data_IF_724527597852
#
_entry.id   IF_724527597852
#
_cell.length_a   1.000
_cell.length_b   1.000
_cell.length_c   1.000
_cell.angle_alpha   90.00
_cell.angle_beta   90.00
_cell.angle_gamma   90.00
#
_symmetry.space_group_name_H-M   'P 1'
#
loop_
_entity.id
_entity.type
_entity.pdbx_description
1 polymer ?
#
# COMPACT_ATOMS: atom_id res chain seq x y z
N UNK A 1 -19.97 -11.44 -4.63
CA UNK A 1 -18.85 -12.45 -4.53
C UNK A 1 -17.96 -11.14 -4.01
N UNK A 2 -17.21 -11.09 -3.11
CA UNK A 2 -15.76 -10.61 -2.58
C UNK A 2 -15.04 -11.27 -3.29
N UNK A 3 -13.85 -10.80 -3.90
CA UNK A 3 -12.53 -11.30 -4.01
C UNK A 3 -11.58 -10.82 -2.83
N UNK A 4 -11.74 -12.13 -2.17
CA UNK A 4 -10.32 -11.94 -1.03
C UNK A 4 -9.25 -11.12 -1.79
N UNK A 5 -8.89 -10.10 -1.49
CA UNK A 5 -7.61 -9.02 -2.22
C UNK A 5 -6.67 -9.76 -0.89
N UNK A 6 -5.57 -10.28 -1.29
CA UNK A 6 -4.47 -10.65 -1.01
C UNK A 6 -3.98 -9.65 0.38
N UNK A 7 -4.03 -8.41 0.27
CA UNK A 7 -4.17 -7.70 1.54
C UNK A 7 -5.11 -8.11 2.80
N UNK A 8 -6.01 -8.88 2.18
CA UNK A 8 -7.15 -9.19 3.85
C UNK A 8 -6.27 -10.59 4.70
N UNK A 9 -5.34 -11.31 3.92
CA UNK A 9 -4.94 -12.50 3.80
C UNK A 9 -3.75 -12.81 4.62
N UNK A 10 -2.99 -11.10 4.59
CA UNK A 10 -1.37 -11.25 4.60
C UNK A 10 -1.13 -11.20 6.07
N UNK A 11 -1.70 -11.97 7.33
CA UNK A 11 -0.96 -12.46 7.97
C UNK A 11 -1.16 -14.18 7.81
N UNK A 12 -2.35 -14.76 6.98
CA UNK A 12 -2.33 -15.68 6.82
C UNK A 12 -1.45 -16.17 6.00
N UNK A 13 -0.62 -15.69 5.37
CA UNK A 13 0.82 -15.91 3.73
C UNK A 13 1.86 -15.68 4.68
N UNK A 14 1.55 -14.60 5.53
CA UNK A 14 3.27 -14.58 5.98
C UNK A 14 3.26 -16.01 7.18
N UNK A 15 2.69 -16.21 8.02
CA UNK A 15 2.65 -17.27 9.01
C UNK A 15 2.81 -18.52 7.64
N UNK A 16 2.31 -19.24 6.86
CA UNK A 16 2.53 -20.04 5.67
C UNK A 16 4.19 -19.70 4.72
N UNK A 17 4.61 -18.45 5.14
CA UNK A 17 5.77 -17.92 4.28
C UNK A 17 7.06 -18.39 5.21
N UNK A 18 6.44 -18.41 6.78
CA UNK A 18 7.87 -18.79 7.47
C UNK A 18 7.53 -20.15 8.09
N UNK A 19 6.91 -20.79 8.09
CA UNK A 19 6.13 -22.28 8.03
C UNK A 19 7.36 -22.97 7.13
N UNK A 20 6.83 -22.53 6.14
CA UNK A 20 7.73 -23.08 5.12
C UNK A 20 9.73 -22.68 4.70
N UNK A 21 9.52 -21.67 5.59
CA UNK A 21 10.78 -20.75 5.68
C UNK A 21 11.26 -20.09 4.28
N UNK A 22 10.39 -19.68 3.62
CA UNK A 22 10.39 -19.10 2.46
C UNK A 22 10.50 -17.28 2.96
N UNK A 23 11.33 -17.05 1.98
CA UNK A 23 12.18 -15.34 2.00
C UNK A 23 11.17 -14.65 1.45
N UNK A 24 10.80 -13.73 1.69
CA UNK A 24 9.09 -12.65 1.72
C UNK A 24 9.64 -11.34 1.30
N UNK A 25 9.48 -10.64 0.37
CA UNK A 25 9.82 -9.21 0.36
C UNK A 25 8.52 -8.40 -0.52
N UNK A 26 8.11 -7.89 0.38
CA UNK A 26 6.37 -7.08 0.01
C UNK A 26 6.37 -5.56 0.57
N UNK A 27 5.00 -4.80 0.84
CA UNK A 27 4.72 -4.14 1.42
C UNK A 27 4.90 -3.46 3.11
N UNK A 28 4.41 -2.57 3.80
CA UNK A 28 5.28 -2.30 5.04
C UNK A 28 4.17 -3.13 5.95
N UNK A 29 2.78 -3.37 5.70
CA UNK A 29 1.67 -4.31 6.52
C UNK A 29 2.77 -5.52 6.28
N UNK A 30 2.71 -6.36 5.37
CA UNK A 30 2.85 -7.58 5.22
C UNK A 30 3.97 -7.75 6.22
N UNK A 31 5.47 -7.18 6.10
CA UNK A 31 6.43 -7.75 7.27
C UNK A 31 6.03 -7.30 8.48
N UNK A 32 5.15 -6.50 8.90
CA UNK A 32 4.10 -6.28 10.46
C UNK A 32 3.45 -7.56 10.54
N UNK A 33 3.00 -8.42 9.24
CA UNK A 33 2.46 -9.48 9.54
C UNK A 33 3.37 -10.48 9.53
N UNK A 34 4.78 -10.72 9.56
CA UNK A 34 5.66 -11.73 10.09
C UNK A 34 6.63 -12.08 8.69
N UNK A 35 6.29 -11.54 7.21
CA UNK A 35 6.94 -11.63 6.29
C UNK A 35 8.69 -10.66 6.60
N UNK A 36 9.55 -11.47 6.10
CA UNK A 36 10.76 -11.11 6.19
C UNK A 36 11.33 -9.77 6.27
N UNK A 37 10.94 -8.93 4.98
CA UNK A 37 11.19 -7.89 5.16
C UNK A 37 10.34 -7.17 4.02
N UNK A 38 10.44 -5.78 3.69
CA UNK A 38 9.82 -4.87 3.07
C UNK A 38 10.50 -3.96 2.24
N UNK A 39 9.79 -3.51 1.01
CA UNK A 39 10.52 -2.58 0.08
C UNK A 39 9.10 -1.93 -0.36
N UNK A 40 8.99 -0.58 -0.70
CA UNK A 40 7.71 0.22 -1.21
C UNK A 40 8.01 1.34 -0.58
N UNK A 41 6.63 2.14 -1.00
CA UNK A 41 6.66 3.59 -0.73
C UNK A 41 5.43 2.95 0.42
N UNK A 42 5.52 4.19 1.43
CA UNK A 42 4.39 4.34 1.86
C UNK A 42 3.16 4.71 2.14
N UNK A 43 2.37 3.39 2.54
CA UNK A 43 0.55 4.03 2.24
C UNK A 43 -0.18 4.92 2.45
N UNK A 44 0.34 4.94 3.72
CA UNK A 44 -0.12 6.05 4.73
C UNK A 44 -0.19 7.29 4.40
N UNK A 45 1.55 7.89 3.75
CA UNK A 45 2.24 9.23 3.10
C UNK A 45 1.17 9.57 2.00
N UNK A 46 0.83 8.23 1.13
CA UNK A 46 0.80 8.50 -0.55
C UNK A 46 -1.01 9.30 -0.14
N UNK A 47 -1.71 8.17 0.89
CA UNK A 47 -3.14 8.96 0.94
C UNK A 47 -3.17 10.23 1.42
N UNK A 48 -2.42 10.61 2.78
CA UNK A 48 -2.08 11.97 3.09
C UNK A 48 -2.37 13.15 1.86
N UNK A 49 -1.17 12.74 1.20
CA UNK A 49 -0.98 13.23 -0.15
C UNK A 49 -2.06 13.64 -1.08
N UNK A 50 -2.57 12.16 -1.61
CA UNK A 50 -3.61 12.24 -2.11
C UNK A 50 -5.40 13.05 -1.59
N UNK A 51 -5.54 13.60 0.03
CA UNK A 51 -6.08 14.04 0.45
C UNK A 51 -5.86 15.55 -0.23
N UNK A 52 -4.74 16.19 -0.54
CA UNK A 52 -4.76 17.76 -1.56
C UNK A 52 -4.90 17.43 -2.73
N UNK A 53 -4.77 16.04 -3.43
CA UNK A 53 -5.71 16.41 -4.59
C UNK A 53 -7.48 16.16 -4.55
N UNK A 54 -7.63 15.89 -4.11
CA UNK A 54 -9.49 15.62 -3.25
C UNK A 54 -9.57 16.58 -3.32
N UNK A 55 -8.68 17.64 -2.31
CA UNK A 55 -9.29 19.31 -2.02
C UNK A 55 -9.06 19.91 -3.46
N UNK A 56 -7.78 19.79 -4.07
CA UNK A 56 -8.36 20.70 -5.30
C UNK A 56 -9.29 20.35 -6.42
N UNK A 57 -9.65 19.39 -6.33
CA UNK A 57 -10.41 18.56 -7.15
C UNK A 57 -12.07 19.28 -7.29
N UNK A 58 -12.48 19.28 -5.29
CA UNK A 58 -13.57 19.30 -5.24
C UNK A 58 -13.57 21.31 -5.16
N UNK A 59 -12.61 21.56 -5.33
CA UNK A 59 -12.67 23.28 -5.64
C UNK A 59 -12.37 23.68 -6.86
N UNK A 60 -13.10 22.56 -8.05
CA UNK A 60 -13.23 22.89 -9.43
C UNK A 60 -12.05 22.71 -9.74
N UNK A 61 -10.27 22.02 -9.41
CA UNK A 61 -9.54 22.19 -10.32
C UNK A 61 -9.68 20.58 -11.36
N UNK A 62 -9.57 20.77 -12.22
CA UNK A 62 -9.70 19.47 -13.06
C UNK A 62 -8.54 18.60 -13.22
N UNK A 63 -9.16 16.93 -13.02
CA UNK A 63 -7.76 16.42 -12.72
C UNK A 63 -6.56 15.88 -13.86
N UNK A 64 -7.20 16.26 -14.73
CA UNK A 64 -6.29 15.90 -15.99
C UNK A 64 -5.28 17.32 -16.10
N UNK A 65 -5.24 18.48 -15.06
CA UNK A 65 -4.15 19.90 -14.77
C UNK A 65 -3.65 19.15 -13.48
N UNK A 66 -3.53 18.50 -13.05
CA UNK A 66 -3.26 18.03 -11.92
C UNK A 66 -1.79 17.21 -11.96
N UNK A 67 -0.58 17.62 -11.25
CA UNK A 67 0.47 17.09 -11.87
C UNK A 67 0.28 15.51 -10.99
N UNK A 68 1.20 14.25 -11.91
CA UNK A 68 0.86 13.11 -10.92
C UNK A 68 2.60 13.25 -10.55
N UNK A 69 2.31 12.41 -9.01
CA UNK A 69 3.19 12.73 -8.21
C UNK A 69 3.77 11.67 -6.98
N UNK A 70 4.84 11.41 -7.79
CA UNK A 70 5.73 10.34 -7.06
C UNK A 70 5.75 10.08 -6.12
N UNK A 71 6.21 9.10 -4.88
CA UNK A 71 6.00 8.74 -3.53
C UNK A 71 7.69 8.75 -3.19
N UNK A 72 7.87 9.26 -2.14
CA UNK A 72 9.15 9.92 -1.77
C UNK A 72 9.43 9.24 -0.70
N UNK A 73 8.35 8.59 0.30
CA UNK A 73 8.30 7.61 1.41
C UNK A 73 7.58 6.06 1.44
#
# INVERSE_FOLDING_TARGET
MPLARFGDERKRIAELAVMHRLPTICNREFAEAGGLMSYGANSVDLYRRAATYVDKILKGAKPADLPVEQPTK
#
